data_IF_785465913546
#
_entry.id   IF_785465913546
#
_cell.length_a   1.000
_cell.length_b   1.000
_cell.length_c   1.000
_cell.angle_alpha   90.00
_cell.angle_beta   90.00
_cell.angle_gamma   90.00
#
_symmetry.space_group_name_H-M   'P 1'
#
loop_
_entity.id
_entity.type
_entity.pdbx_description
1 polymer ?
#
# COMPACT_ATOMS: atom_id res chain seq x y z
N UNK A 1 10.22 -22.07 3.77
CA UNK A 1 9.30 -21.06 2.66
C UNK A 1 8.39 -20.71 3.36
N UNK A 2 8.02 -19.37 3.17
CA UNK A 2 7.00 -18.64 3.57
C UNK A 2 5.51 -18.80 2.60
N UNK A 3 4.45 -18.78 3.27
CA UNK A 3 3.60 -18.31 2.54
C UNK A 3 2.10 -17.57 3.79
N UNK A 4 1.95 -16.95 2.49
CA UNK A 4 1.07 -15.87 2.93
C UNK A 4 -0.47 -15.47 2.39
N UNK A 5 -1.63 -14.71 2.90
CA UNK A 5 -2.65 -14.43 2.41
C UNK A 5 -2.13 -12.57 1.75
N UNK A 6 -2.62 -12.38 0.96
CA UNK A 6 -2.31 -11.16 0.53
C UNK A 6 -3.52 -10.72 -0.49
N UNK A 7 -3.65 -9.40 -0.44
CA UNK A 7 -4.23 -9.23 -1.42
C UNK A 7 -3.82 -8.22 -2.24
N UNK A 8 -3.61 -8.57 -3.96
CA UNK A 8 -2.97 -8.06 -4.89
C UNK A 8 -3.64 -6.52 -5.45
N UNK A 9 -3.09 -5.68 -5.29
CA UNK A 9 -3.52 -4.24 -5.73
C UNK A 9 -2.65 -3.37 -6.84
N UNK A 10 -3.09 -3.09 -7.45
CA UNK A 10 -2.31 -1.80 -8.97
C UNK A 10 -2.11 -0.70 -8.83
N UNK A 11 -1.15 0.06 -9.20
CA UNK A 11 -0.59 1.04 -8.79
C UNK A 11 0.02 1.74 -10.41
N UNK A 12 -0.58 2.03 -11.10
CA UNK A 12 -0.16 2.29 -12.46
C UNK A 12 -0.12 0.81 -13.20
N UNK A 13 1.25 0.31 -13.54
CA UNK A 13 1.44 -1.00 -14.20
C UNK A 13 1.96 -2.13 -13.41
N UNK A 14 2.30 -1.24 -12.22
CA UNK A 14 2.93 -2.00 -11.00
C UNK A 14 1.47 -2.53 -9.88
N UNK A 15 2.03 -4.27 -9.60
CA UNK A 15 1.09 -4.40 -8.65
C UNK A 15 2.18 -5.04 -7.46
N UNK A 16 1.86 -4.83 -6.35
CA UNK A 16 1.20 -4.75 -5.18
C UNK A 16 1.02 -6.00 -4.36
N UNK A 17 1.55 -6.16 -3.23
CA UNK A 17 0.68 -7.54 -2.36
C UNK A 17 0.42 -6.63 -0.90
N UNK A 18 -0.51 -6.48 -0.35
CA UNK A 18 -0.87 -6.02 1.33
C UNK A 18 -1.11 -7.38 1.49
N UNK A 19 -0.08 -7.36 2.94
CA UNK A 19 -0.34 -8.70 3.57
C UNK A 19 -2.15 -8.91 4.00
N UNK A 20 -3.18 -9.48 4.53
CA UNK A 20 -4.30 -9.67 4.21
C UNK A 20 -4.51 -9.26 6.12
N UNK A 21 -3.72 -9.57 6.94
CA UNK A 21 -3.49 -9.59 8.41
C UNK A 21 -3.68 -7.74 9.05
N UNK A 22 -3.29 -7.38 8.10
CA UNK A 22 -3.14 -5.55 8.16
C UNK A 22 -3.80 -5.20 7.62
N UNK A 23 -4.77 -5.77 6.58
CA UNK A 23 -6.33 -4.49 5.94
C UNK A 23 -7.08 -4.90 7.37
N UNK A 24 -7.84 -3.44 7.23
CA UNK A 24 -8.74 -3.35 8.32
C UNK A 24 -10.63 -3.19 7.78
N UNK A 25 -10.23 -2.20 6.13
CA UNK A 25 -10.87 -2.34 4.92
C UNK A 25 -10.78 -1.68 4.27
N UNK A 26 -11.84 -2.24 3.07
CA UNK A 26 -11.62 -1.11 1.75
C UNK A 26 -12.90 -0.41 1.36
N UNK A 27 -12.38 0.70 1.08
CA UNK A 27 -13.33 1.62 1.21
C UNK A 27 -13.25 2.72 -0.40
N UNK A 28 -13.96 3.02 -0.79
CA UNK A 28 -14.26 3.65 -1.97
C UNK A 28 -14.48 4.93 -1.24
N UNK A 29 -13.68 6.73 -1.94
CA UNK A 29 -14.05 7.50 -1.21
C UNK A 29 -14.16 8.44 -2.60
N UNK A 30 -14.28 9.90 -2.22
CA UNK A 30 -14.11 10.76 -3.22
C UNK A 30 -13.32 12.28 -2.54
N UNK A 31 -12.77 13.39 -3.12
CA UNK A 31 -12.06 14.47 -2.89
C UNK A 31 -12.79 14.52 -1.61
N UNK A 32 -14.43 14.54 -1.51
CA UNK A 32 -14.63 15.33 -0.56
C UNK A 32 -14.77 14.81 0.73
N UNK A 33 -14.42 13.41 0.87
CA UNK A 33 -14.27 12.85 2.10
C UNK A 33 -12.90 13.20 2.71
N UNK A 34 -12.35 13.83 2.06
CA UNK A 34 -10.51 14.40 1.87
C UNK A 34 -10.62 15.00 2.64
N UNK A 35 -9.74 15.59 3.99
CA UNK A 35 -9.43 16.38 5.28
C UNK A 35 -7.87 16.89 4.59
N UNK A 36 -7.77 18.28 4.56
CA UNK A 36 -6.48 18.69 4.26
C UNK A 36 -5.67 19.88 5.33
N UNK A 37 -5.21 18.69 6.23
CA UNK A 37 -4.78 19.17 7.43
C UNK A 37 -3.74 20.22 7.06
N UNK A 38 -3.04 20.85 7.81
CA UNK A 38 -2.18 22.15 7.16
C UNK A 38 -0.48 21.56 7.76
N UNK A 39 -0.67 20.77 8.67
CA UNK A 39 0.46 19.88 9.45
C UNK A 39 0.80 18.43 8.84
N UNK A 40 -0.51 17.56 8.73
CA UNK A 40 -0.35 16.47 9.17
C UNK A 40 -0.81 15.94 6.99
N UNK A 41 -1.15 17.14 6.37
CA UNK A 41 -1.33 16.41 5.22
C UNK A 41 -2.98 16.10 4.77
N UNK A 42 -3.14 15.53 3.66
CA UNK A 42 -4.49 14.15 3.60
C UNK A 42 -4.52 13.63 4.53
N UNK A 43 -6.37 13.46 4.79
CA UNK A 43 -6.48 12.60 6.22
C UNK A 43 -7.81 12.14 5.99
N UNK A 44 -8.41 11.25 6.24
CA UNK A 44 -9.96 10.19 6.15
C UNK A 44 -10.36 10.09 7.40
N UNK A 45 -11.51 10.29 7.64
CA UNK A 45 -12.26 9.97 8.95
C UNK A 45 -12.52 9.09 8.86
N UNK A 46 -12.48 8.19 10.20
CA UNK A 46 -13.00 6.55 9.68
C UNK A 46 -13.60 6.14 11.53
N UNK A 47 -14.57 5.74 11.59
CA UNK A 47 -15.09 5.50 13.07
C UNK A 47 -14.68 6.49 14.29
N UNK A 48 -14.72 8.28 13.34
CA UNK A 48 -14.51 8.81 14.84
C UNK A 48 -13.09 9.60 14.86
N UNK A 49 -12.04 8.93 14.14
CA UNK A 49 -10.77 8.90 14.52
C UNK A 49 -10.28 9.34 12.84
N UNK A 50 -8.99 10.26 13.23
CA UNK A 50 -8.77 11.07 11.69
C UNK A 50 -7.08 9.99 11.75
N UNK A 51 -7.26 9.59 10.04
CA UNK A 51 -6.11 8.94 9.62
C UNK A 51 -5.37 9.14 8.68
N UNK A 52 -4.11 9.57 8.61
CA UNK A 52 -3.25 9.97 7.45
C UNK A 52 -3.26 9.21 6.09
N UNK A 53 -3.58 9.53 4.96
CA UNK A 53 -3.54 9.27 3.81
C UNK A 53 -2.08 8.73 2.86
N UNK A 54 -2.17 7.67 2.81
CA UNK A 54 -0.14 7.73 2.20
C UNK A 54 -0.86 7.28 0.62
N UNK A 55 -0.17 7.86 -0.33
CA UNK A 55 -0.52 8.02 -2.44
C UNK A 55 0.72 6.51 -2.03
N UNK A 56 0.00 5.23 -2.64
CA UNK A 56 1.24 4.33 -2.90
C UNK A 56 1.93 4.82 -3.73
N UNK A 57 1.45 5.34 -4.86
CA UNK A 57 2.10 6.65 -5.92
C UNK A 57 3.10 7.56 -5.57
N UNK A 58 2.96 7.96 -4.64
CA UNK A 58 4.07 8.81 -4.08
C UNK A 58 4.72 8.52 -3.39
N UNK A 59 4.18 7.46 -2.62
CA UNK A 59 5.62 6.85 -1.57
C UNK A 59 6.85 6.38 -2.38
N UNK A 60 6.18 5.19 -3.23
CA UNK A 60 7.28 4.68 -4.53
C UNK A 60 7.39 5.68 -5.72
N UNK A 61 7.61 6.79 -5.03
CA UNK A 61 7.84 7.48 -6.14
C UNK A 61 7.73 7.01 -7.60
N UNK A 62 6.57 6.92 -8.04
CA UNK A 62 5.52 6.33 -9.53
C UNK A 62 5.27 7.50 -10.37
N UNK A 63 5.72 6.71 -11.69
CA UNK A 63 5.23 8.03 -12.49
C UNK A 63 3.94 7.84 -12.96
N UNK A 64 3.34 6.57 -12.97
CA UNK A 64 2.11 6.27 -13.62
C UNK A 64 1.13 5.64 -12.17
N UNK A 65 -0.33 6.22 -12.08
CA UNK A 65 -0.79 5.94 -11.15
C UNK A 65 -2.37 7.23 -11.11
N UNK A 66 -3.20 6.89 -10.40
CA UNK A 66 -4.37 7.45 -10.46
C UNK A 66 -4.18 8.69 -9.36
N UNK A 67 -4.67 9.50 -9.69
CA UNK A 67 -4.52 10.90 -8.74
C UNK A 67 -5.98 11.20 -7.64
N UNK A 68 -6.91 11.01 -8.80
CA UNK A 68 -7.68 11.32 -8.31
C UNK A 68 -8.68 10.21 -7.14
N UNK A 69 -9.07 10.57 -6.28
CA UNK A 69 -9.32 9.38 -4.93
C UNK A 69 -10.45 9.04 -5.51
N UNK A 70 -11.39 9.34 -6.55
CA UNK A 70 -12.50 8.57 -7.15
C UNK A 70 -12.61 7.63 -7.57
N UNK A 71 -11.09 8.18 -8.13
CA UNK A 71 -10.75 6.59 -9.12
C UNK A 71 -9.96 5.48 -8.37
N UNK A 72 -9.79 5.94 -7.58
CA UNK A 72 -8.87 4.62 -7.37
C UNK A 72 -10.12 4.17 -5.74
N UNK A 73 -9.00 3.26 -4.95
CA UNK A 73 -9.48 2.80 -3.78
C UNK A 73 -8.81 3.08 -2.29
N UNK A 74 -9.38 3.27 -1.24
CA UNK A 74 -8.71 3.44 -0.25
C UNK A 74 -8.65 2.01 0.73
N UNK A 75 -7.35 1.37 1.31
CA UNK A 75 -7.47 0.39 2.13
C UNK A 75 -7.17 0.76 3.43
N UNK A 76 -7.68 0.69 4.52
CA UNK A 76 -7.32 0.97 5.67
C UNK A 76 -6.44 0.20 6.67
N UNK A 77 -5.13 0.12 6.51
CA UNK A 77 -4.15 -0.68 7.21
C UNK A 77 -3.51 -0.86 8.17
N UNK A 78 -3.29 -1.34 9.21
CA UNK A 78 -2.81 -0.97 10.55
C UNK A 78 -1.98 -2.25 11.10
N UNK A 79 -0.74 -1.73 11.79
CA UNK A 79 0.34 -2.58 12.08
C UNK A 79 0.39 -2.19 13.52
N UNK A 80 -0.15 -3.30 14.68
CA UNK A 80 0.52 -2.98 16.28
C UNK A 80 -0.99 -1.62 16.16
N UNK A 81 -0.33 -1.17 17.16
CA UNK A 81 -0.93 0.48 17.35
C UNK A 81 -1.23 1.69 16.26
N UNK A 82 -0.13 1.27 15.31
CA UNK A 82 -0.54 2.00 14.29
C UNK A 82 -1.11 2.17 12.65
N UNK A 83 -1.73 3.07 12.40
CA UNK A 83 -3.41 2.61 11.37
C UNK A 83 -2.67 3.89 10.14
N UNK A 84 -3.15 3.62 9.51
CA UNK A 84 -2.92 4.66 8.27
C UNK A 84 -4.21 4.23 7.07
N UNK A 85 -4.05 5.50 5.91
CA UNK A 85 -4.96 4.68 4.78
C UNK A 85 -4.24 4.55 3.39
N UNK A 86 -3.92 3.24 2.89
CA UNK A 86 -3.26 3.10 1.99
C UNK A 86 -3.82 3.49 0.27
N UNK A 87 -3.88 4.47 -0.31
CA UNK A 87 -4.38 4.63 -1.45
C UNK A 87 -3.61 3.98 -2.82
N UNK A 88 -4.64 3.48 -3.60
CA UNK A 88 -4.00 2.37 -4.80
C UNK A 88 -4.83 2.91 -5.56
N UNK A 89 -4.29 2.33 -6.83
CA UNK A 89 -5.36 2.31 -8.06
C UNK A 89 -6.78 1.61 -8.35
N UNK A 90 -6.07 0.36 -7.49
CA UNK A 90 -7.57 -1.00 -7.96
C UNK A 90 -6.91 -2.30 -7.34
N UNK A 91 -8.08 -2.87 -6.44
CA UNK A 91 -8.29 -4.22 -6.16
C UNK A 91 -8.01 -4.92 -7.52
N UNK A 92 -7.34 -6.24 -7.30
CA UNK A 92 -6.79 -7.18 -8.11
C UNK A 92 -7.55 -8.51 -7.55
N UNK A 93 -7.58 -8.68 -6.75
CA UNK A 93 -8.23 -9.89 -5.28
C UNK A 93 -7.04 -10.23 -4.69
N UNK A 94 -7.61 -11.39 -3.68
CA UNK A 94 -7.21 -11.80 -2.59
C UNK A 94 -6.14 -13.68 -3.12
N UNK A 95 -4.95 -13.56 -2.75
CA UNK A 95 -4.68 -14.89 -3.40
C UNK A 95 -3.64 -15.41 -2.03
N UNK A 96 -3.03 -16.62 -1.73
CA UNK A 96 -2.35 -16.97 -1.11
C UNK A 96 -1.12 -17.12 -2.25
N UNK A 97 0.31 -16.52 -1.28
CA UNK A 97 1.22 -16.28 -2.34
C UNK A 97 2.59 -16.80 -1.51
N UNK A 98 3.79 -17.04 -2.19
CA UNK A 98 4.86 -18.09 -1.75
C UNK A 98 5.69 -16.34 -1.52
N UNK A 99 6.13 -16.29 0.03
CA UNK A 99 7.07 -14.94 0.14
C UNK A 99 8.69 -15.50 -0.39
N UNK A 100 8.69 -14.19 -1.12
CA UNK A 100 10.41 -14.57 -1.77
C UNK A 100 11.06 -13.04 -1.73
N UNK A 101 12.82 -13.61 -1.27
CA UNK A 101 13.50 -12.38 -0.53
C UNK A 101 13.57 -11.62 -2.13
N UNK A 102 13.81 -10.22 -2.03
CA UNK A 102 13.94 -9.14 -3.25
C UNK A 102 14.89 -9.94 -3.82
N UNK A 103 14.91 -9.27 -5.40
CA UNK A 103 16.41 -9.98 -6.06
C UNK A 103 17.29 -8.61 -6.01
N UNK A 104 18.66 -9.07 -6.23
CA UNK A 104 19.76 -8.08 -5.55
C UNK A 104 19.18 -6.66 -6.61
N UNK A 105 18.84 -6.79 -7.71
CA UNK A 105 18.66 -5.59 -8.76
C UNK A 105 17.37 -4.40 -8.05
N UNK A 106 16.76 -5.19 -7.58
CA UNK A 106 15.73 -4.36 -6.67
C UNK A 106 15.99 -3.62 -5.69
N UNK A 107 17.30 -4.47 -4.89
CA UNK A 107 17.61 -3.51 -3.58
C UNK A 107 18.48 -2.51 -3.83
N UNK A 108 19.12 -2.33 -4.90
CA UNK A 108 20.20 -0.95 -5.79
C UNK A 108 19.39 -0.17 -5.60
N UNK A 109 17.98 -0.20 -6.11
CA UNK A 109 17.03 0.94 -6.01
C UNK A 109 16.86 1.59 -4.79
N UNK A 110 17.05 0.98 -3.68
CA UNK A 110 16.72 1.24 -1.87
C UNK A 110 15.22 0.99 -1.63
N UNK A 111 14.77 0.37 -2.50
CA UNK A 111 13.15 -0.36 -2.17
C UNK A 111 13.26 -0.88 -1.17
N UNK A 112 14.31 -1.90 -0.86
CA UNK A 112 14.16 -2.38 0.45
C UNK A 112 13.87 -1.22 1.45
N UNK A 113 14.25 -0.30 1.65
CA UNK A 113 14.32 0.54 3.22
C UNK A 113 13.02 1.15 3.16
N UNK A 114 12.00 1.43 2.19
CA UNK A 114 10.83 2.03 1.78
C UNK A 114 9.37 1.02 1.95
N UNK A 115 9.02 0.35 2.81
CA UNK A 115 8.08 -0.28 3.36
C UNK A 115 7.87 -1.49 2.32
N UNK A 116 8.88 -2.45 1.56
CA UNK A 116 8.83 -3.63 1.39
C UNK A 116 9.60 -4.76 1.71
N UNK A 117 8.50 -5.96 2.25
CA UNK A 117 9.37 -7.06 3.23
C UNK A 117 9.97 -7.83 2.13
N UNK A 118 9.83 -8.35 0.88
CA UNK A 118 9.94 -9.31 -0.39
C UNK A 118 8.74 -9.11 -1.34
N UNK A 119 8.73 -10.23 -2.11
CA UNK A 119 8.37 -10.35 -3.60
C UNK A 119 7.54 -11.66 -3.69
N UNK A 120 6.96 -11.86 -4.68
CA UNK A 120 6.31 -13.40 -4.74
C UNK A 120 6.12 -12.74 -6.30
N UNK A 121 6.49 -13.64 -6.89
CA UNK A 121 6.15 -14.17 -8.34
C UNK A 121 4.39 -14.51 -9.25
N UNK A 122 4.19 -13.45 -9.54
CA UNK A 122 2.16 -14.04 -10.38
C UNK A 122 2.40 -15.24 -10.85
N UNK A 123 1.14 -15.17 -11.55
CA UNK A 123 1.10 -16.60 -12.85
C UNK A 123 1.27 -16.10 -13.94
N UNK A 124 1.61 -14.63 -14.22
CA UNK A 124 2.01 -14.65 -15.85
C UNK A 124 3.36 -13.91 -15.79
N UNK A 125 4.60 -14.45 -14.82
CA UNK A 125 5.94 -14.26 -14.00
C UNK A 125 6.17 -12.58 -13.93
N UNK A 126 4.85 -11.87 -13.58
CA UNK A 126 5.49 -10.40 -13.28
C UNK A 126 6.09 -11.01 -11.30
N UNK A 127 6.78 -9.57 -11.36
CA UNK A 127 6.78 -9.81 -9.79
C UNK A 127 5.89 -8.82 -9.12
N UNK A 128 5.66 -9.34 -7.53
CA UNK A 128 4.92 -8.04 -7.43
C UNK A 128 5.46 -7.74 -5.77
N UNK A 129 5.83 -6.54 -5.63
CA UNK A 129 6.58 -6.38 -3.95
C UNK A 129 5.35 -6.41 -2.95
N UNK A 130 5.62 -7.30 -2.13
CA UNK A 130 4.81 -7.17 -0.73
C UNK A 130 5.37 -6.12 0.06
N UNK A 131 3.99 -5.27 0.71
CA UNK A 131 3.92 -4.31 1.28
C UNK A 131 4.76 -4.28 2.79
N UNK A 132 5.17 -3.89 3.64
CA UNK A 132 5.38 -3.58 4.74
C UNK A 132 5.37 -2.78 5.32
N UNK A 133 3.68 -2.82 5.92
CA UNK A 133 2.68 -1.68 6.60
C UNK A 133 3.42 -0.61 7.55
N UNK A 134 4.08 -2.16 8.66
CA UNK A 134 4.94 -0.62 9.12
C UNK A 134 6.10 0.03 8.87
N UNK A 135 6.79 -0.37 8.11
CA UNK A 135 7.77 0.65 7.65
C UNK A 135 7.08 1.59 6.83
N UNK A 136 6.18 1.71 6.09
CA UNK A 136 5.30 2.75 5.11
C UNK A 136 5.07 3.66 6.56
N UNK A 137 4.29 3.34 7.07
CA UNK A 137 4.09 3.95 8.61
C UNK A 137 4.93 5.15 9.09
N UNK A 138 5.70 4.06 9.56
CA UNK A 138 7.39 4.94 9.94
C UNK A 138 7.75 6.31 8.62
N UNK A 139 8.03 5.67 7.82
CA UNK A 139 8.58 6.43 6.88
C UNK A 139 7.72 7.56 6.44
N UNK A 140 6.36 7.41 6.36
CA UNK A 140 5.05 8.73 6.14
C UNK A 140 5.19 9.41 7.44
N UNK A 141 5.36 9.19 8.18
CA UNK A 141 5.90 9.96 9.55
C UNK A 141 6.60 11.13 9.50
N UNK A 142 7.94 10.40 8.98
CA UNK A 142 9.38 11.43 8.64
C UNK A 142 8.87 13.02 8.40
#
# INVERSE_FOLDING_TARGET
MAIMDGMEVSVGESVFTVPINNIRSIQKITEGDVIHDAAKGEMLRLMDNFYSIVRAKEFFQMEYGKDDYGEGIILWVESGDNSFCLFVDALIGEQQVVVKPLPDYVNEYGIRNYGVIGCTILGNGDISLILDVANIYAASQM
#
